data_IF_300885999657
#
_entry.id   IF_300885999657
#
_cell.length_a   1.000
_cell.length_b   1.000
_cell.length_c   1.000
_cell.angle_alpha   90.00
_cell.angle_beta   90.00
_cell.angle_gamma   90.00
#
_symmetry.space_group_name_H-M   'P 1'
#
loop_
_entity.id
_entity.type
_entity.pdbx_description
1 polymer ?
#
# COMPACT_ATOMS: atom_id res chain seq x y z
N UNK A 1 -23.77 12.39 14.93
CA UNK A 1 -23.34 11.95 13.15
C UNK A 1 -23.06 10.53 12.96
N UNK A 2 -23.92 10.01 12.49
CA UNK A 2 -24.15 8.88 11.96
C UNK A 2 -23.42 8.26 11.25
N UNK A 3 -22.15 7.56 10.98
CA UNK A 3 -21.49 7.02 10.12
C UNK A 3 -21.94 6.27 9.19
N UNK A 4 -22.25 6.59 7.95
CA UNK A 4 -23.35 6.02 6.68
C UNK A 4 -22.21 4.91 6.55
N UNK A 5 -22.61 3.71 6.63
CA UNK A 5 -21.67 2.72 6.00
C UNK A 5 -22.38 2.27 4.74
N UNK A 6 -21.53 2.39 3.46
CA UNK A 6 -21.76 2.70 2.32
C UNK A 6 -21.75 1.15 2.21
N UNK A 7 -22.55 -0.14 1.54
CA UNK A 7 -22.35 -1.36 1.33
C UNK A 7 -21.80 -1.64 -0.21
N UNK A 8 -20.28 -1.67 0.02
CA UNK A 8 -19.70 -1.61 -0.90
C UNK A 8 -19.27 -3.53 -1.50
N UNK A 9 -19.60 -3.78 -2.52
CA UNK A 9 -19.07 -4.99 -3.13
C UNK A 9 -17.57 -5.44 -2.89
N UNK A 10 -17.57 -6.51 -1.84
CA UNK A 10 -16.23 -7.24 -1.15
C UNK A 10 -15.26 -6.74 -2.55
N UNK A 11 -14.94 -7.05 -3.52
CA UNK A 11 -14.37 -6.63 -4.97
C UNK A 11 -13.62 -4.91 -5.09
N UNK A 12 -14.76 -4.07 -4.87
CA UNK A 12 -14.88 -2.49 -4.80
C UNK A 12 -13.81 -2.35 -3.91
N UNK A 13 -13.82 -3.30 -2.18
CA UNK A 13 -13.66 -2.91 -1.10
C UNK A 13 -11.88 -3.33 -1.18
N UNK A 14 -11.85 -4.56 -1.63
CA UNK A 14 -10.33 -4.94 -1.84
C UNK A 14 -9.52 -3.60 -3.14
N UNK A 15 -9.87 -3.43 -3.86
CA UNK A 15 -9.06 -2.05 -4.80
C UNK A 15 -9.33 -1.17 -3.85
N UNK A 16 -10.12 -0.28 -3.35
CA UNK A 16 -9.84 0.44 -2.65
C UNK A 16 -8.79 0.43 -1.55
N UNK A 17 -9.22 -0.77 -0.63
CA UNK A 17 -7.84 -0.65 0.43
C UNK A 17 -6.25 -0.90 -0.49
N UNK A 18 -6.44 -1.57 -1.60
CA UNK A 18 -5.03 -1.91 -2.38
C UNK A 18 -4.63 -0.40 -2.89
N UNK A 19 -5.40 0.69 -3.07
CA UNK A 19 -5.33 2.17 -3.61
C UNK A 19 -4.90 2.58 -2.33
N UNK A 20 -5.24 2.79 -1.68
CA UNK A 20 -5.15 3.73 -0.02
C UNK A 20 -3.94 2.60 0.03
N UNK A 21 -3.64 1.77 0.49
CA UNK A 21 -2.12 0.86 1.19
C UNK A 21 -1.31 1.03 0.43
N UNK A 22 -1.42 0.86 -1.31
CA UNK A 22 -0.29 1.43 -2.38
C UNK A 22 -0.05 2.33 -1.88
N UNK A 23 -0.85 4.03 -1.79
CA UNK A 23 -0.16 5.06 -1.94
C UNK A 23 0.70 5.56 -0.12
N UNK A 24 0.04 4.63 1.05
CA UNK A 24 1.03 4.81 1.99
C UNK A 24 2.30 4.51 1.80
N UNK A 25 2.19 3.09 1.37
CA UNK A 25 3.48 2.42 1.44
C UNK A 25 4.27 2.88 0.52
N UNK A 26 3.98 3.01 -0.91
CA UNK A 26 4.82 3.51 -1.91
C UNK A 26 5.61 5.31 -1.44
N UNK A 27 4.07 6.33 -0.41
CA UNK A 27 4.82 7.10 0.24
C UNK A 27 6.02 7.19 1.02
N UNK A 28 5.83 6.06 2.21
CA UNK A 28 6.63 5.73 3.33
C UNK A 28 7.68 4.94 3.15
N UNK A 29 7.91 4.48 1.89
CA UNK A 29 9.10 3.84 1.65
C UNK A 29 10.09 4.61 1.02
N UNK A 30 9.18 5.29 -0.03
CA UNK A 30 9.86 6.12 -1.00
C UNK A 30 10.87 7.57 0.00
N UNK A 31 9.90 7.74 1.39
CA UNK A 31 10.15 8.96 2.24
C UNK A 31 11.61 8.52 3.01
N UNK A 32 11.35 7.14 3.17
CA UNK A 32 12.34 6.57 4.01
C UNK A 32 14.11 6.56 3.49
N UNK A 33 13.88 6.07 2.02
CA UNK A 33 14.92 5.76 1.11
C UNK A 33 15.17 7.04 0.96
N UNK A 34 14.44 8.08 0.71
CA UNK A 34 15.23 9.56 0.69
C UNK A 34 16.02 10.03 1.59
N UNK A 35 15.50 10.44 2.86
CA UNK A 35 15.53 10.36 3.90
C UNK A 35 17.44 9.50 4.30
N UNK A 36 16.92 8.40 3.76
CA UNK A 36 18.69 7.67 4.08
C UNK A 36 19.55 7.85 3.36
N UNK A 37 19.40 8.05 2.04
CA UNK A 37 20.30 7.84 1.20
C UNK A 37 20.76 9.93 1.05
N UNK A 38 19.94 10.43 1.14
CA UNK A 38 20.17 11.96 0.94
C UNK A 38 19.94 13.08 1.99
N UNK A 39 19.83 12.41 3.15
CA UNK A 39 19.31 13.52 4.22
C UNK A 39 17.98 14.31 4.09
N UNK A 40 17.91 15.38 4.79
CA UNK A 40 16.52 16.31 4.74
C UNK A 40 16.99 17.67 4.15
N UNK A 41 17.23 17.24 3.31
CA UNK A 41 18.08 18.66 1.91
C UNK A 41 16.43 18.99 1.60
N UNK A 42 16.83 20.64 0.91
CA UNK A 42 16.03 21.69 0.21
C UNK A 42 15.04 20.77 -0.93
N UNK A 43 15.54 20.01 -1.70
CA UNK A 43 15.22 19.24 -3.01
C UNK A 43 14.53 17.91 -2.68
N UNK A 44 14.24 17.25 -1.33
CA UNK A 44 13.97 16.19 -1.01
C UNK A 44 12.59 15.84 -2.02
N UNK A 45 11.32 16.89 -1.59
CA UNK A 45 10.24 17.18 -2.50
C UNK A 45 10.44 16.76 -4.08
N UNK A 46 11.54 17.38 -4.70
CA UNK A 46 11.81 17.32 -6.24
C UNK A 46 12.43 15.55 -6.44
N UNK A 47 12.87 14.91 -5.13
CA UNK A 47 12.85 13.40 -5.42
C UNK A 47 12.22 12.34 -4.98
N UNK A 48 11.09 13.20 -3.83
CA UNK A 48 9.99 12.46 -3.02
C UNK A 48 8.88 12.22 -4.56
N UNK A 49 8.95 12.94 -4.71
CA UNK A 49 7.58 13.02 -5.52
C UNK A 49 7.36 11.91 -6.94
N UNK A 50 8.42 11.88 -7.74
CA UNK A 50 9.10 11.52 -8.62
C UNK A 50 8.96 10.18 -8.63
N UNK A 51 9.52 9.49 -7.31
CA UNK A 51 9.82 8.42 -6.54
C UNK A 51 8.86 7.87 -6.28
N UNK A 52 7.58 8.70 -5.44
CA UNK A 52 6.23 8.03 -5.47
C UNK A 52 5.45 7.69 -6.18
N UNK A 53 5.65 8.83 -7.44
CA UNK A 53 4.58 8.40 -8.59
C UNK A 53 4.95 6.92 -9.35
N UNK A 54 6.58 6.79 -9.33
CA UNK A 54 6.95 5.67 -9.69
C UNK A 54 7.08 3.95 -9.32
N UNK A 55 6.96 4.25 -8.18
CA UNK A 55 6.67 3.40 -7.18
C UNK A 55 5.28 3.04 -6.91
N UNK A 56 4.62 3.96 -6.79
CA UNK A 56 3.36 3.20 -6.58
C UNK A 56 2.46 2.43 -7.13
N UNK A 57 2.41 2.56 -9.01
CA UNK A 57 1.67 1.86 -9.49
C UNK A 57 2.43 0.21 -9.64
N UNK A 58 3.56 0.07 -9.26
CA UNK A 58 4.48 -1.29 -8.99
C UNK A 58 4.14 -1.68 -7.56
N UNK A 59 3.86 -1.11 -6.20
CA UNK A 59 3.23 -1.37 -4.96
C UNK A 59 1.65 -1.34 -5.38
N UNK A 60 0.93 -0.95 -6.41
CA UNK A 60 -0.44 -1.23 -6.28
C UNK A 60 -1.13 -3.12 -7.28
N UNK A 61 0.39 -3.14 -8.06
CA UNK A 61 0.12 -4.29 -8.40
C UNK A 61 0.84 -5.51 -7.59
N UNK A 62 2.09 -5.07 -6.78
CA UNK A 62 1.88 -6.47 -5.95
C UNK A 62 1.17 -6.32 -5.29
N UNK A 63 0.53 -5.47 -4.35
CA UNK A 63 -0.98 -5.56 -3.14
C UNK A 63 -1.77 -6.71 -3.93
N UNK A 64 -2.08 -5.97 -5.23
CA UNK A 64 -3.25 -7.19 -5.92
C UNK A 64 -2.94 -8.63 -6.25
N UNK A 65 -1.97 -8.96 -5.82
CA UNK A 65 -1.01 -9.66 -5.91
C UNK A 65 -0.55 -10.84 -4.76
N UNK A 66 -0.23 -9.96 -3.97
CA UNK A 66 0.74 -10.66 -2.79
C UNK A 66 -0.32 -10.90 -1.56
N UNK A 67 -1.87 -9.65 -1.28
CA UNK A 67 -2.38 -9.73 -0.28
C UNK A 67 -3.22 -11.43 -0.89
N UNK A 68 -3.51 -11.66 -1.88
CA UNK A 68 -4.43 -13.15 -1.59
C UNK A 68 -3.49 -14.23 -2.29
N UNK A 69 -2.66 -13.54 -2.44
CA UNK A 69 -1.17 -14.88 -2.51
C UNK A 69 -0.70 -15.37 -0.51
N UNK A 70 -0.78 -14.11 0.07
CA UNK A 70 -0.42 -14.05 1.23
C UNK A 70 -1.86 -15.24 2.12
N UNK A 71 -2.53 -14.70 2.51
CA UNK A 71 -3.83 -14.92 2.51
C UNK A 71 -3.98 -16.56 2.37
N UNK A 72 -3.35 -17.15 1.08
CA UNK A 72 -3.74 -18.41 0.66
C UNK A 72 -2.39 -19.41 1.34
N UNK A 73 -1.07 -18.57 1.41
CA UNK A 73 0.06 -19.19 2.07
C UNK A 73 -0.58 -19.02 3.61
N UNK A 74 -1.12 -18.12 4.21
CA UNK A 74 -1.11 -18.27 5.12
C UNK A 74 -2.42 -19.40 5.77
N UNK A 75 -3.16 -19.58 5.29
CA UNK A 75 -4.60 -20.93 4.89
C UNK A 75 -3.70 -22.03 5.33
N UNK A 76 -2.75 -22.22 4.46
CA UNK A 76 -1.83 -23.13 4.25
C UNK A 76 -1.24 -23.77 5.62
N UNK A 77 -0.20 -22.88 6.38
CA UNK A 77 0.37 -23.07 7.25
C UNK A 77 -0.34 -23.05 8.94
N UNK A 78 -1.13 -22.19 8.88
CA UNK A 78 -2.37 -21.72 10.21
C UNK A 78 -3.78 -22.00 10.00
N UNK A 79 -4.25 -23.09 10.49
CA UNK A 79 -5.70 -23.10 11.13
C UNK A 79 -6.23 -21.97 11.78
N UNK A 80 -7.46 -21.41 11.24
CA UNK A 80 -7.81 -20.32 11.94
C UNK A 80 -8.55 -20.65 12.77
N UNK A 81 -7.88 -21.28 14.22
CA UNK A 81 -9.11 -21.70 15.24
C UNK A 81 -10.19 -20.48 15.49
N UNK A 82 -11.40 -21.18 15.29
CA UNK A 82 -13.00 -20.38 15.37
C UNK A 82 -12.58 -19.79 16.70
#
# INVERSE_FOLDING_TARGET
>A
MVKKKIKISNMTYGVIFASIMSLITSSTVSFVVIIMTKGMSIEFFVFWVPALLRSWPIVFILILIFVPLINKFLNLFFSKNN
#
